data_IF_786277321423
#
_entry.id   IF_786277321423
#
_cell.length_a   1.000
_cell.length_b   1.000
_cell.length_c   1.000
_cell.angle_alpha   90.00
_cell.angle_beta   90.00
_cell.angle_gamma   90.00
#
_symmetry.space_group_name_H-M   'P 1'
#
loop_
_entity.id
_entity.type
_entity.pdbx_description
1 polymer ?
#
# COMPACT_ATOMS: atom_id res chain seq x y z
N UNK A 1 -3.51 9.88 -0.70
CA UNK A 1 -4.52 9.07 -0.24
C UNK A 1 -3.66 7.86 0.28
N UNK A 2 -4.23 6.93 1.13
CA UNK A 2 -3.77 5.88 1.68
C UNK A 2 -4.60 5.02 0.88
N UNK A 3 -3.78 3.97 0.21
CA UNK A 3 -4.57 2.91 -0.63
C UNK A 3 -4.13 1.28 -0.32
N UNK A 4 -5.14 0.45 -0.34
CA UNK A 4 -4.78 -1.20 0.33
C UNK A 4 -5.38 -2.37 -1.54
N UNK A 5 -4.64 -2.76 -1.28
CA UNK A 5 -4.89 -3.88 -2.50
C UNK A 5 -5.46 -4.80 -2.37
N UNK A 6 -5.90 -6.35 -3.59
CA UNK A 6 -6.39 -7.21 -2.62
C UNK A 6 -5.14 -8.55 -2.31
N UNK A 7 -5.99 -9.39 -1.52
CA UNK A 7 -4.99 -10.41 -1.12
C UNK A 7 -4.52 -10.62 -2.09
N UNK A 8 -2.92 -11.26 -2.37
CA UNK A 8 -2.62 -12.25 -2.98
C UNK A 8 -2.01 -13.56 -2.18
N UNK A 9 -2.48 -14.84 -2.97
CA UNK A 9 -1.43 -16.18 -2.01
C UNK A 9 -0.38 -16.28 -2.64
N UNK A 10 0.55 -16.64 -1.44
CA UNK A 10 2.43 -17.14 -1.55
C UNK A 10 2.29 -18.17 -1.08
N UNK A 11 3.53 -18.83 -1.70
CA UNK A 11 4.30 -19.71 -0.43
C UNK A 11 3.91 -19.39 0.62
N UNK A 12 4.59 -18.46 1.53
CA UNK A 12 4.66 -17.99 2.16
C UNK A 12 3.24 -17.47 3.37
N UNK A 13 2.40 -17.44 2.41
CA UNK A 13 0.87 -17.03 2.90
C UNK A 13 0.44 -16.05 2.11
N UNK A 14 -0.89 -15.30 2.73
CA UNK A 14 -1.37 -14.43 2.33
C UNK A 14 -1.03 -12.73 2.39
N UNK A 15 -0.80 -12.24 0.92
CA UNK A 15 -0.16 -10.85 1.69
C UNK A 15 -0.88 -9.59 0.55
N UNK A 16 -0.86 -8.39 0.82
CA UNK A 16 -1.16 -7.27 0.20
C UNK A 16 -0.15 -6.18 0.74
N UNK A 17 -0.60 -4.88 -0.48
CA UNK A 17 0.57 -3.70 -0.31
C UNK A 17 -0.47 -2.76 0.34
N UNK A 18 0.08 -1.82 0.82
CA UNK A 18 -0.35 -0.57 1.69
C UNK A 18 0.58 0.40 0.76
N UNK A 19 -0.08 1.31 -0.16
CA UNK A 19 0.52 2.07 -0.57
C UNK A 19 -0.01 4.13 -0.48
N UNK A 20 0.59 4.73 -0.97
CA UNK A 20 0.47 6.05 -0.95
C UNK A 20 0.39 6.77 -1.98
N UNK A 21 -0.52 7.70 -3.31
CA UNK A 21 -0.12 8.43 -4.03
C UNK A 21 0.05 10.07 -3.72
N UNK A 22 0.30 10.48 -2.64
CA UNK A 22 0.34 11.58 -1.83
C UNK A 22 2.40 11.42 -1.25
N UNK A 23 1.99 12.03 0.02
CA UNK A 23 2.89 12.40 0.56
C UNK A 23 3.20 10.87 1.54
N UNK A 24 4.68 10.50 1.45
CA UNK A 24 5.67 9.04 1.73
C UNK A 24 5.44 9.28 3.71
N UNK A 25 5.25 10.16 3.93
CA UNK A 25 5.31 10.72 5.56
C UNK A 25 3.63 10.01 6.51
N UNK A 26 2.78 10.94 5.58
CA UNK A 26 1.09 10.39 5.51
C UNK A 26 1.19 8.88 5.75
N UNK A 27 1.85 7.98 4.61
CA UNK A 27 2.39 6.39 4.69
C UNK A 27 2.54 6.07 6.21
N UNK A 28 4.03 6.72 6.59
CA UNK A 28 4.42 6.11 7.62
C UNK A 28 3.32 6.38 8.81
N UNK A 29 2.82 7.70 9.17
CA UNK A 29 1.94 7.93 10.15
C UNK A 29 0.89 6.74 9.92
N UNK A 30 0.42 6.78 8.85
CA UNK A 30 -0.76 5.27 8.81
C UNK A 30 -0.15 3.88 9.31
N UNK A 31 0.74 3.72 8.64
CA UNK A 31 1.64 2.68 8.92
C UNK A 31 1.92 2.71 10.36
N UNK A 32 1.90 3.54 11.07
CA UNK A 32 2.26 3.12 12.62
C UNK A 32 1.33 3.31 13.39
N UNK A 33 -0.24 3.37 12.83
CA UNK A 33 -1.43 3.68 13.69
C UNK A 33 -2.13 2.60 13.44
N UNK A 34 -1.74 1.21 12.14
CA UNK A 34 -1.98 -0.26 12.01
C UNK A 34 -1.32 -0.97 13.17
N UNK A 35 0.08 -0.51 13.28
CA UNK A 35 0.88 -1.43 14.19
C UNK A 35 2.09 -1.85 13.42
N UNK A 36 2.12 -0.95 12.18
CA UNK A 36 3.48 -1.90 11.52
C UNK A 36 5.03 -0.72 11.85
N UNK A 37 6.12 -1.24 11.39
CA UNK A 37 7.31 -0.78 11.80
C UNK A 37 7.68 -0.18 10.55
N UNK A 38 8.50 0.88 10.93
CA UNK A 38 9.21 2.02 10.17
C UNK A 38 10.15 0.94 9.43
N UNK A 39 10.79 0.11 9.88
CA UNK A 39 11.76 -0.79 9.48
C UNK A 39 11.13 -1.45 8.02
N UNK A 40 9.75 -1.76 8.31
CA UNK A 40 9.01 -3.17 7.46
C UNK A 40 8.94 -1.97 5.90
N UNK A 41 9.07 -0.78 6.04
CA UNK A 41 8.75 -0.39 5.04
C UNK A 41 10.07 -0.13 3.40
N UNK A 42 9.44 -0.45 2.67
CA UNK A 42 9.76 -0.91 1.16
C UNK A 42 10.05 0.07 0.78
N UNK A 43 11.27 1.47 0.40
CA UNK A 43 11.82 2.14 -0.15
C UNK A 43 12.40 1.69 -1.66
N UNK A 44 11.18 1.05 -2.48
CA UNK A 44 11.55 0.42 -4.06
C UNK A 44 11.00 1.34 -4.98
N UNK A 45 10.97 1.13 -6.10
CA UNK A 45 9.64 2.27 -7.59
C UNK A 45 8.72 2.51 -6.62
N UNK A 46 8.12 1.71 -6.29
CA UNK A 46 7.01 1.68 -5.90
C UNK A 46 6.90 1.68 -4.08
N UNK A 47 7.03 3.08 -3.20
CA UNK A 47 7.36 2.76 -1.88
C UNK A 47 5.98 2.16 -1.37
N UNK A 48 5.73 1.18 -0.47
CA UNK A 48 4.93 0.69 0.18
C UNK A 48 5.39 -0.40 1.27
N UNK A 49 4.44 -0.62 2.28
CA UNK A 49 4.59 -1.87 3.37
C UNK A 49 3.27 -3.00 2.49
N UNK A 50 4.01 -4.41 2.82
CA UNK A 50 3.39 -5.54 3.22
C UNK A 50 2.47 -5.74 4.63
N UNK A 51 1.36 -6.32 3.91
CA UNK A 51 0.20 -6.67 4.91
C UNK A 51 -0.22 -7.76 4.64
N UNK A 52 -0.25 -8.64 6.14
CA UNK A 52 -1.10 -9.66 6.46
C UNK A 52 -2.41 -9.99 6.45
N UNK A 53 -3.15 -10.19 5.99
CA UNK A 53 -4.69 -10.49 6.12
C UNK A 53 -5.13 -9.62 7.32
N UNK A 54 -4.97 -10.25 8.38
CA UNK A 54 -5.11 -9.04 9.82
C UNK A 54 -5.05 -7.75 9.81
N UNK A 55 -3.77 -6.97 9.40
CA UNK A 55 -3.15 -5.57 9.14
C UNK A 55 -3.76 -5.19 7.98
N UNK A 56 -4.04 -6.13 6.90
CA UNK A 56 -5.39 -5.41 5.74
C UNK A 56 -6.60 -4.61 6.18
N UNK A 57 -7.29 -5.91 7.32
CA UNK A 57 -8.44 -5.55 7.63
C UNK A 57 -8.42 -4.33 8.65
N UNK A 58 -7.38 -4.10 9.40
CA UNK A 58 -6.78 -2.46 10.63
C UNK A 58 -6.65 -1.77 9.29
N UNK A 59 -5.90 -1.98 8.27
CA UNK A 59 -5.90 -0.53 7.21
C UNK A 59 -7.75 -0.06 6.64
N UNK A 60 -8.33 -1.02 5.88
CA UNK A 60 -10.00 -0.67 5.63
C UNK A 60 -10.05 -0.20 6.70
N UNK A 61 -10.13 -0.87 7.97
CA UNK A 61 -10.79 0.06 9.39
C UNK A 61 -10.31 1.18 9.56
N UNK A 62 -9.38 1.85 9.50
CA UNK A 62 -8.53 3.22 9.70
C UNK A 62 -9.06 4.35 8.69
N UNK A 63 -9.60 3.76 7.17
CA UNK A 63 -9.93 4.51 6.35
C UNK A 63 -9.24 4.15 5.08
N UNK A 64 -8.15 3.36 4.77
CA UNK A 64 -7.40 2.99 3.43
C UNK A 64 -8.30 2.33 2.75
N UNK A 65 -8.46 3.37 1.44
CA UNK A 65 -9.21 2.88 0.30
C UNK A 65 -9.04 1.85 -0.19
N UNK A 66 -9.60 0.57 -0.59
CA UNK A 66 -9.57 -0.41 -1.13
C UNK A 66 -9.12 0.04 -2.76
N UNK A 67 -7.83 -0.31 -3.72
CA UNK A 67 -7.99 -0.24 -5.39
C UNK A 67 -7.22 -1.37 -5.62
N UNK A 68 -7.73 -1.95 -6.31
CA UNK A 68 -6.92 -2.77 -7.25
C UNK A 68 -5.30 -2.94 -7.60
N UNK A 69 -4.79 -3.90 -7.49
CA UNK A 69 -3.35 -4.09 -8.02
C UNK A 69 -3.23 -3.37 -9.73
N UNK A 70 -4.09 -3.56 -10.21
CA UNK A 70 -4.60 -3.24 -11.85
C UNK A 70 -4.88 -1.74 -11.83
N UNK A 71 -6.14 -1.50 -10.98
CA UNK A 71 -6.01 0.20 -11.07
C UNK A 71 -4.96 0.99 -10.37
N UNK A 72 -3.87 0.70 -9.31
CA UNK A 72 -2.64 1.34 -9.30
C UNK A 72 -1.66 0.82 -10.36
N UNK A 73 -1.28 -0.02 -10.89
CA UNK A 73 -0.32 0.03 -12.06
C UNK A 73 -1.24 1.04 -13.16
N UNK A 74 -2.42 1.20 -13.35
CA UNK A 74 -2.74 1.99 -14.45
C UNK A 74 -2.58 3.60 -13.94
N UNK A 75 -2.79 4.01 -12.59
CA UNK A 75 -2.49 5.23 -12.49
C UNK A 75 -1.24 5.89 -12.59
N UNK A 76 -0.61 4.71 -12.45
CA UNK A 76 1.28 4.71 -12.45
C UNK A 76 1.67 5.24 -13.37
N UNK A 77 1.20 4.44 -14.81
CA UNK A 77 1.76 4.17 -16.26
C UNK A 77 1.02 6.21 -16.59
N UNK A 78 0.24 6.34 -16.39
CA UNK A 78 -0.62 7.73 -16.83
C UNK A 78 0.07 8.38 -15.87
N UNK A 79 0.65 8.77 -14.69
CA UNK A 79 1.59 9.51 -14.21
C UNK A 79 3.13 9.63 -14.93
N UNK A 80 3.13 8.87 -15.61
CA UNK A 80 5.05 8.84 -16.19
C UNK A 80 4.03 9.46 -17.41
N UNK A 81 3.49 8.94 -18.03
CA UNK A 81 2.84 9.41 -19.17
C UNK A 81 2.59 11.33 -19.53
N UNK A 82 2.69 11.65 -18.17
CA UNK A 82 2.11 13.18 -17.81
C UNK A 82 3.43 13.95 -17.63
N UNK A 83 4.41 13.24 -17.51
CA UNK A 83 5.95 14.00 -17.07
C UNK A 83 6.64 13.99 -18.20
N UNK A 84 6.45 13.50 -19.41
CA UNK A 84 6.88 13.38 -20.95
C UNK A 84 6.20 14.31 -21.81
#
# INVERSE_FOLDING_TARGET
MIMVDELRRYRSGSWCHLTTDGDIEELHVFAQRIGLKREWFQNVRVPHYDLRPSLRRKALAAGARFVSAREQARARVAQRSAID
#
